data_IF_125859361803
#
_entry.id   IF_125859361803
#
_cell.length_a   1.000
_cell.length_b   1.000
_cell.length_c   1.000
_cell.angle_alpha   90.00
_cell.angle_beta   90.00
_cell.angle_gamma   90.00
#
_symmetry.space_group_name_H-M   'P 1'
#
loop_
_entity.id
_entity.type
_entity.pdbx_description
1 polymer ?
#
# COMPACT_ATOMS: atom_id res chain seq x y z
N UNK A 1 -3.20 -27.53 -7.61
CA UNK A 1 -2.75 -25.86 -7.83
C UNK A 1 -3.88 -25.42 -6.87
N UNK A 2 -3.91 -24.90 -5.74
CA UNK A 2 -4.54 -23.91 -5.46
C UNK A 2 -4.31 -22.59 -5.87
N UNK A 3 -4.73 -21.91 -6.55
CA UNK A 3 -4.94 -20.49 -6.81
C UNK A 3 -5.10 -19.60 -5.38
N UNK A 4 -4.11 -19.18 -4.66
CA UNK A 4 -4.32 -18.31 -3.92
C UNK A 4 -5.03 -17.08 -3.46
N UNK A 5 -6.35 -17.60 -3.62
CA UNK A 5 -7.45 -16.39 -4.22
C UNK A 5 -7.00 -15.44 -3.57
N UNK A 6 -6.81 -14.05 -3.61
CA UNK A 6 -6.44 -13.01 -2.82
C UNK A 6 -7.74 -12.23 -2.66
N UNK A 7 -8.26 -13.06 -0.92
CA UNK A 7 -9.42 -12.56 -0.44
C UNK A 7 -9.28 -10.45 -0.10
N UNK A 8 -10.47 -10.47 -0.60
CA UNK A 8 -10.20 -9.20 -0.78
C UNK A 8 -10.51 -8.58 0.65
N UNK A 9 -10.59 -9.50 1.86
CA UNK A 9 -10.62 -9.37 3.18
C UNK A 9 -9.09 -8.77 3.20
N UNK A 10 -8.32 -9.60 2.87
CA UNK A 10 -6.69 -9.07 2.69
C UNK A 10 -6.01 -8.14 2.48
N UNK A 11 -6.87 -8.02 1.03
CA UNK A 11 -6.40 -6.40 0.22
C UNK A 11 -6.92 -5.43 1.21
N UNK A 12 -7.88 -5.41 1.78
CA UNK A 12 -8.63 -4.49 2.68
C UNK A 12 -7.90 -3.73 3.96
N UNK A 13 -7.39 -5.07 4.29
CA UNK A 13 -6.71 -4.90 5.52
C UNK A 13 -5.31 -4.26 5.17
N UNK A 14 -4.72 -4.56 4.18
CA UNK A 14 -3.49 -3.80 3.62
C UNK A 14 -3.66 -2.93 3.39
N UNK A 15 -4.81 -2.54 2.33
CA UNK A 15 -4.94 -0.89 2.08
C UNK A 15 -5.29 -0.09 3.05
N UNK A 16 -5.94 -0.83 4.58
CA UNK A 16 -5.79 0.29 5.44
C UNK A 16 -4.61 0.77 6.45
N UNK A 17 -3.44 -0.11 6.47
CA UNK A 17 -2.80 -0.61 7.45
C UNK A 17 -1.03 -0.88 7.25
N UNK A 18 -0.81 -1.42 5.63
CA UNK A 18 0.11 -1.29 4.90
C UNK A 18 0.59 -0.48 4.02
N UNK A 19 -0.43 0.30 3.17
CA UNK A 19 -0.11 1.82 2.63
C UNK A 19 0.65 2.67 2.76
N UNK A 20 1.16 3.38 2.85
CA UNK A 20 1.63 4.90 3.44
C UNK A 20 0.70 6.12 2.92
N UNK A 21 0.49 6.59 4.13
CA UNK A 21 -0.86 7.70 3.98
C UNK A 21 -1.07 8.64 2.55
N UNK A 22 0.60 9.13 2.15
CA UNK A 22 0.50 9.83 1.12
C UNK A 22 -0.12 8.90 -0.14
N UNK A 23 0.28 7.97 -0.55
CA UNK A 23 -0.17 6.90 -1.69
C UNK A 23 -1.55 6.88 -1.69
N UNK A 24 -2.48 6.74 -0.60
CA UNK A 24 -3.84 6.92 -0.43
C UNK A 24 -4.42 8.25 -0.90
N UNK A 25 -4.02 9.14 -0.48
CA UNK A 25 -3.81 10.74 -1.04
C UNK A 25 -3.44 11.15 -2.30
N UNK A 26 -2.47 10.34 -2.93
CA UNK A 26 -2.14 10.98 -4.25
C UNK A 26 -2.60 10.15 -5.22
N UNK A 27 -3.36 9.00 -4.87
CA UNK A 27 -4.26 8.42 -5.97
C UNK A 27 -5.37 9.41 -6.52
N UNK A 28 -5.38 10.54 -5.69
CA UNK A 28 -6.64 11.69 -5.82
C UNK A 28 -5.65 12.96 -6.53
N UNK A 29 -4.87 12.78 -6.62
CA UNK A 29 -4.07 14.22 -6.64
C UNK A 29 -4.51 14.49 -8.30
N UNK A 30 -4.25 15.83 -8.87
CA UNK A 30 -4.48 16.51 -9.90
C UNK A 30 -3.40 16.00 -10.63
N UNK A 31 -2.28 15.92 -10.17
CA UNK A 31 -0.84 15.61 -11.62
C UNK A 31 -1.31 14.27 -11.62
N UNK A 32 -0.61 13.66 -13.03
CA UNK A 32 -1.06 12.54 -13.54
C UNK A 32 0.28 11.91 -12.94
N UNK A 33 1.42 12.22 -12.71
CA UNK A 33 2.63 11.62 -12.39
C UNK A 33 2.71 11.55 -10.98
N UNK A 34 2.39 11.95 -10.10
CA UNK A 34 1.83 11.77 -9.01
C UNK A 34 1.17 10.66 -8.69
N UNK A 35 -0.48 10.46 -9.34
CA UNK A 35 -1.60 9.35 -9.28
C UNK A 35 -0.39 8.03 -9.18
N UNK A 36 0.25 7.70 -10.63
CA UNK A 36 0.96 7.02 -11.16
C UNK A 36 2.30 6.35 -10.34
N UNK A 37 3.43 7.39 -9.59
CA UNK A 37 3.31 7.08 -8.13
C UNK A 37 2.96 6.60 -6.64
N UNK A 38 2.15 7.03 -7.25
CA UNK A 38 1.25 6.39 -5.77
C UNK A 38 0.09 5.01 -5.99
N UNK A 39 -0.24 4.65 -7.21
CA UNK A 39 -0.85 3.73 -7.38
C UNK A 39 0.55 2.70 -7.69
N UNK A 40 1.75 2.83 -8.28
CA UNK A 40 2.93 2.36 -7.32
C UNK A 40 3.25 1.61 -6.41
N UNK A 41 3.33 2.79 -5.51
CA UNK A 41 3.47 2.67 -4.07
C UNK A 41 2.77 1.72 -3.29
N UNK A 42 1.42 1.91 -3.35
CA UNK A 42 0.42 1.27 -2.78
C UNK A 42 0.53 0.17 -3.76
N UNK A 43 0.41 -0.26 -4.85
CA UNK A 43 0.68 -1.73 -5.63
C UNK A 43 1.59 -2.27 -4.17
N UNK A 44 3.14 -2.30 -4.39
CA UNK A 44 4.11 -2.75 -3.61
C UNK A 44 4.01 -2.66 -2.33
N UNK A 45 3.19 -2.06 -1.55
CA UNK A 45 2.76 -1.89 -0.32
C UNK A 45 1.91 -3.00 -0.11
N UNK A 46 1.05 -3.37 -0.91
CA UNK A 46 -0.42 -4.64 -1.07
C UNK A 46 0.44 -5.71 -1.21
N UNK A 47 1.39 -5.77 -1.82
CA UNK A 47 2.19 -7.20 -2.72
C UNK A 47 3.05 -7.58 -1.15
N UNK A 48 3.94 -6.54 -0.91
CA UNK A 48 4.39 -6.88 0.37
C UNK A 48 3.75 -7.39 1.78
N UNK A 49 2.50 -6.30 2.01
CA UNK A 49 1.67 -7.34 2.91
C UNK A 49 1.26 -8.59 2.67
N UNK A 50 0.47 -8.98 1.68
CA UNK A 50 0.11 -10.29 1.73
C UNK A 50 1.04 -11.36 0.84
N UNK A 51 2.18 -10.66 1.02
CA UNK A 51 3.76 -12.22 0.97
C UNK A 51 4.56 -12.09 2.57
N UNK A 52 3.62 -11.53 3.30
CA UNK A 52 4.46 -11.46 5.05
C UNK A 52 5.50 -10.96 5.05
N UNK A 53 5.84 -10.15 4.21
CA UNK A 53 7.51 -9.74 3.88
C UNK A 53 6.86 -7.77 4.62
N UNK A 54 6.53 -7.77 6.01
CA UNK A 54 6.23 -6.64 6.40
C UNK A 54 7.96 -5.67 6.71
N UNK A 55 8.43 -5.15 5.73
CA UNK A 55 9.48 -4.16 5.78
C UNK A 55 9.08 -3.10 6.08
N UNK A 56 9.30 -2.47 7.02
CA UNK A 56 9.63 -1.43 8.12
C UNK A 56 9.93 -0.19 7.08
N UNK A 57 9.26 0.37 6.03
CA UNK A 57 9.70 1.91 5.43
C UNK A 57 10.56 2.59 6.57
N UNK A 58 11.90 2.81 6.21
CA UNK A 58 12.90 3.50 6.64
C UNK A 58 12.34 5.16 6.56
N UNK A 59 11.56 5.58 5.65
CA UNK A 59 11.18 6.87 5.30
C UNK A 59 9.93 7.17 6.09
N UNK A 60 9.43 6.52 6.53
CA UNK A 60 8.00 6.57 7.18
C UNK A 60 8.65 6.94 8.45
N UNK A 61 7.78 8.31 8.54
CA UNK A 61 7.70 9.50 9.92
C UNK A 61 6.92 8.71 11.31
N UNK A 62 7.36 8.36 11.92
CA UNK A 62 6.67 8.15 13.33
C UNK A 62 5.20 8.85 13.11
N UNK A 63 4.28 8.99 13.44
CA UNK A 63 3.57 9.38 13.81
C UNK A 63 3.42 10.53 15.36
N UNK A 64 3.05 11.44 16.04
CA UNK A 64 3.48 11.27 17.26
C UNK A 64 2.02 11.05 17.99
N UNK A 65 2.01 10.42 19.12
CA UNK A 65 1.08 9.75 19.39
C UNK A 65 0.15 11.18 20.62
#
# INVERSE_FOLDING_TARGET
MQTDSLQPAAIAEALLFSTPGWARIGLTAPDEQMRQKAAQELAVSIAQALTGDRTFDPNQLHLPL
#
